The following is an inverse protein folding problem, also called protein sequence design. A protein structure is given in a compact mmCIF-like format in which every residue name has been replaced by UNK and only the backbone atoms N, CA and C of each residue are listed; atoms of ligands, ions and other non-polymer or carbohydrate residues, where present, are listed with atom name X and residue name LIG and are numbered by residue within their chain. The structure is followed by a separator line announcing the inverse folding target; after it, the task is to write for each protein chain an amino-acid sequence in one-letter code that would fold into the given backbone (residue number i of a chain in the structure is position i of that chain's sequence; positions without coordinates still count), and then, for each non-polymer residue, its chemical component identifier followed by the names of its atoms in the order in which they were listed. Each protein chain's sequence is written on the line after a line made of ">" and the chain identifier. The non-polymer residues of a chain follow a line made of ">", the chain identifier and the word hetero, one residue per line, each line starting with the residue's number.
data_IF_536355731688
#
_entry.id   IF_536355731688
#
_cell.length_a   1.000
_cell.length_b   1.000
_cell.length_c   1.000
_cell.angle_alpha   90.00
_cell.angle_beta   90.00
_cell.angle_gamma   90.00
#
_symmetry.space_group_name_H-M   'P 1'
#
loop_
_entity.id
_entity.type
_entity.pdbx_description
1 polymer ?
#
# COMPACT_ATOMS: atom_id res chain seq x y z
N UNK A 1 -19.82 13.24 3.75
CA UNK A 1 -18.32 13.40 3.19
C UNK A 1 -17.14 11.93 3.30
N UNK A 2 -16.92 11.04 2.84
CA UNK A 2 -15.99 10.22 2.64
C UNK A 2 -15.09 11.03 3.41
N UNK A 3 -14.65 10.36 4.63
CA UNK A 3 -13.13 10.59 5.46
C UNK A 3 -12.05 9.65 4.70
N UNK A 4 -11.08 10.63 4.65
CA UNK A 4 -10.00 10.27 3.97
C UNK A 4 -9.17 8.94 4.66
N UNK A 5 -8.69 8.15 3.98
CA UNK A 5 -8.04 6.86 4.25
C UNK A 5 -6.61 7.09 5.47
N UNK A 6 -6.98 7.00 6.88
CA UNK A 6 -6.01 7.21 7.64
C UNK A 6 -5.21 6.16 7.34
N UNK A 7 -3.96 6.03 6.56
CA UNK A 7 -3.08 5.20 6.26
C UNK A 7 -1.39 5.70 7.00
N UNK A 8 -1.19 5.09 7.31
CA UNK A 8 0.19 4.62 8.42
C UNK A 8 1.49 4.32 8.05
N UNK A 9 2.76 4.64 7.97
CA UNK A 9 3.86 3.83 8.06
C UNK A 9 3.80 2.56 9.09
N UNK A 10 3.83 1.17 8.38
CA UNK A 10 4.09 -0.08 9.24
C UNK A 10 2.27 -0.46 8.64
N UNK A 11 1.30 -0.28 8.98
CA UNK A 11 0.15 -0.66 8.29
C UNK A 11 -0.13 -1.54 7.39
N UNK A 12 -1.02 -2.75 7.45
CA UNK A 12 -1.22 -3.41 6.55
C UNK A 12 -2.68 -3.02 5.78
N UNK A 13 -1.96 -3.26 4.38
CA UNK A 13 -3.06 -2.76 3.29
C UNK A 13 -3.35 -3.68 2.05
N UNK A 14 -4.09 -3.65 1.75
CA UNK A 14 -4.73 -4.28 0.34
C UNK A 14 -4.89 -3.33 -1.05
N UNK A 15 -4.29 -4.04 -1.84
CA UNK A 15 -4.45 -2.70 -3.04
C UNK A 15 -5.61 -3.65 -4.47
N UNK A 16 -6.37 -2.42 -4.39
CA UNK A 16 -7.58 -2.44 -5.17
C UNK A 16 -7.28 -2.00 -6.80
N UNK A 17 -6.16 -3.35 -7.01
CA UNK A 17 -5.84 -3.56 -8.49
C UNK A 17 -5.89 -5.04 -8.99
N UNK A 18 -6.13 -4.97 -10.21
CA UNK A 18 -6.37 -6.48 -10.59
C UNK A 18 -5.36 -6.92 -10.88
N UNK A 19 -5.07 -8.14 -10.78
CA UNK A 19 -3.38 -8.44 -10.48
C UNK A 19 -2.31 -8.41 -9.41
N UNK A 20 -2.92 -7.66 -8.96
CA UNK A 20 -2.28 -6.98 -7.27
C UNK A 20 -2.60 -7.99 -5.88
N UNK A 21 -2.90 -8.93 -5.49
CA UNK A 21 -3.00 -9.59 -4.36
C UNK A 21 -2.26 -9.83 -3.02
N UNK A 22 -2.91 -10.45 -1.62
CA UNK A 22 -2.38 -10.15 -1.11
C UNK A 22 -2.40 -9.12 0.04
N UNK A 23 -1.34 -9.04 1.20
CA UNK A 23 -1.16 -8.15 2.27
C UNK A 23 0.16 -7.08 1.70
N UNK A 24 0.03 -6.18 1.76
CA UNK A 24 1.05 -5.15 1.55
C UNK A 24 1.66 -4.48 2.84
N UNK A 25 2.81 -3.96 3.10
CA UNK A 25 2.93 -3.11 4.62
C UNK A 25 3.06 -2.00 3.76
N UNK A 26 3.15 -0.58 4.59
CA UNK A 26 3.27 0.32 4.17
C UNK A 26 4.62 0.83 4.87
N UNK A 27 5.57 1.29 4.02
CA UNK A 27 6.59 1.26 4.22
C UNK A 27 7.11 3.17 4.24
N UNK A 28 6.40 3.78 2.93
CA UNK A 28 7.02 4.86 3.43
C UNK A 28 6.15 6.07 2.17
N UNK A 29 5.74 7.06 2.39
CA UNK A 29 5.57 8.03 1.18
C UNK A 29 5.86 8.83 0.60
N UNK A 30 5.48 8.87 -0.39
CA UNK A 30 6.71 9.62 -1.78
C UNK A 30 6.10 11.28 -1.81
N UNK A 31 6.76 12.09 -2.01
CA UNK A 31 6.19 13.58 -2.19
C UNK A 31 5.38 13.63 -2.97
N UNK A 32 5.14 12.85 -4.09
CA UNK A 32 3.88 12.96 -4.85
C UNK A 32 2.77 12.62 -4.03
N UNK A 33 2.55 12.42 -2.95
CA UNK A 33 1.11 11.65 -2.76
C UNK A 33 1.33 10.24 -2.84
N UNK A 34 2.47 9.79 -3.02
CA UNK A 34 2.04 8.03 -3.22
C UNK A 34 2.31 7.03 -2.35
N UNK A 35 2.22 6.07 -1.76
CA UNK A 35 2.65 5.32 -1.14
C UNK A 35 3.63 4.20 -1.24
N UNK A 36 4.36 4.22 -0.76
CA UNK A 36 5.47 2.77 -1.12
C UNK A 36 4.82 2.02 -0.21
N UNK A 37 4.63 0.69 -0.70
CA UNK A 37 4.19 -0.54 -0.10
C UNK A 37 4.82 -1.53 -0.61
N UNK A 38 5.33 -3.11 0.48
CA UNK A 38 6.31 -3.60 0.72
C UNK A 38 5.05 -5.27 0.77
N UNK A 39 5.49 -6.28 -0.33
CA UNK A 39 4.91 -7.44 0.21
C UNK A 39 6.31 -8.12 0.41
N UNK A 40 5.96 -9.11 1.50
CA UNK A 40 6.89 -10.18 1.40
C UNK A 40 6.56 -11.68 1.56
N UNK A 41 6.85 -12.08 0.52
CA UNK A 41 6.41 -13.39 -0.17
C UNK A 41 7.85 -14.24 -0.47
N UNK A 42 7.90 -15.83 0.74
CA UNK A 42 8.39 -16.48 1.05
C UNK A 42 10.37 -15.43 0.85
N UNK A 43 10.41 -14.98 1.31
CA UNK A 43 12.02 -14.42 1.38
C UNK A 43 12.10 -13.65 0.14
N UNK A 44 11.36 -13.20 -0.61
CA UNK A 44 11.42 -12.19 -1.98
C UNK A 44 10.38 -10.90 -1.08
N UNK A 45 10.76 -9.40 -1.45
CA UNK A 45 10.32 -8.40 -1.21
C UNK A 45 10.17 -7.49 -2.08
N UNK A 46 8.97 -7.37 -2.46
CA UNK A 46 8.51 -6.49 -3.57
C UNK A 46 7.65 -5.24 -2.81
N UNK A 47 7.87 -4.31 -3.59
CA UNK A 47 7.75 -2.54 -3.90
C UNK A 47 6.83 -2.10 -4.51
N UNK A 48 6.22 -1.79 -4.40
CA UNK A 48 5.53 -0.98 -5.23
C UNK A 48 5.22 0.52 -5.01
N UNK A 49 5.12 1.41 -6.23
CA UNK A 49 4.46 2.84 -5.67
C UNK A 49 2.31 2.46 -6.02
N UNK A 50 1.50 3.13 -5.19
CA UNK A 50 0.13 3.00 -5.45
C UNK A 50 0.02 4.19 -5.20
N UNK A 51 -1.20 4.80 -5.74
CA UNK A 51 -2.28 5.98 -5.17
C UNK A 51 -3.00 5.48 -3.83
N UNK A 52 -3.33 6.72 -2.77
CA UNK A 52 -3.86 6.56 -1.88
C UNK A 52 -5.06 5.98 -2.37
N UNK A 53 -5.86 6.07 -2.62
CA UNK A 53 -7.47 5.65 -3.01
C UNK A 53 -7.22 4.25 -3.53
N UNK A 54 -6.23 3.81 -4.21
CA UNK A 54 -6.01 2.79 -4.19
C UNK A 54 -5.98 1.32 -3.33
N UNK A 55 -5.53 1.56 -2.31
CA UNK A 55 -5.34 1.27 -0.82
C UNK A 55 -6.36 0.97 -0.06
N UNK A 56 -6.96 -0.53 0.50
CA UNK A 56 -8.32 -1.05 1.20
C UNK A 56 -7.72 -0.87 2.56
N UNK A 57 -7.84 -0.60 3.43
CA UNK A 57 -7.10 -0.72 5.26
C UNK A 57 -8.30 -1.65 5.81
#
# INVERSE_FOLDING_TARGET
>A
MPKPKRIKIGDWVRVRKVGVDGMYQVMEWDDHGRVVIEQNDGGYKHRIKVELEELIK
#
